data_IF_286536205549
#
_entry.id   IF_286536205549
#
_cell.length_a   1.000
_cell.length_b   1.000
_cell.length_c   1.000
_cell.angle_alpha   90.00
_cell.angle_beta   90.00
_cell.angle_gamma   90.00
#
_symmetry.space_group_name_H-M   'P 1'
#
loop_
_entity.id
_entity.type
_entity.pdbx_description
1 polymer ?
#
# COMPACT_ATOMS: atom_id res chain seq x y z
N UNK A 1 39.86 26.15 39.71
CA UNK A 1 39.07 27.56 39.83
C UNK A 1 37.44 27.32 38.69
N UNK A 2 36.36 26.79 39.65
CA UNK A 2 35.98 28.11 40.30
C UNK A 2 34.81 28.69 39.79
N UNK A 3 33.64 28.45 40.38
CA UNK A 3 32.67 29.25 39.65
C UNK A 3 32.42 30.30 39.98
N UNK A 4 31.47 31.46 39.74
CA UNK A 4 29.95 31.55 40.42
C UNK A 4 28.74 31.17 39.63
N UNK A 5 27.46 31.15 40.22
CA UNK A 5 26.43 31.10 40.21
C UNK A 5 25.69 32.31 40.22
N UNK A 6 24.44 32.41 39.85
CA UNK A 6 23.61 33.57 40.69
C UNK A 6 22.05 33.03 40.43
N UNK A 7 21.16 32.79 42.15
CA UNK A 7 20.03 32.44 42.23
C UNK A 7 19.22 33.82 42.08
N UNK A 8 17.89 33.77 41.96
CA UNK A 8 17.24 34.29 42.11
C UNK A 8 15.78 34.05 41.84
N UNK A 9 14.91 33.60 43.32
CA UNK A 9 13.61 33.08 43.43
C UNK A 9 12.89 33.99 43.11
N UNK A 10 11.44 33.98 42.78
CA UNK A 10 10.36 34.39 43.75
C UNK A 10 8.98 34.22 42.85
N UNK A 11 7.73 33.62 43.69
CA UNK A 11 6.47 33.65 42.90
C UNK A 11 5.65 34.10 42.75
N UNK A 12 4.53 33.86 41.46
CA UNK A 12 3.71 34.52 41.53
C UNK A 12 2.31 33.41 40.73
N UNK A 13 0.97 34.02 41.69
CA UNK A 13 0.08 33.05 41.73
C UNK A 13 -0.55 32.98 40.07
N UNK A 14 -1.68 32.01 40.21
CA UNK A 14 -2.24 31.45 39.35
C UNK A 14 -3.43 32.63 38.46
N UNK A 15 -4.35 32.86 37.53
CA UNK A 15 -5.44 34.14 37.07
C UNK A 15 -6.41 33.02 37.15
N UNK A 16 -7.43 34.23 37.94
CA UNK A 16 -9.01 33.71 38.40
C UNK A 16 -9.92 33.55 37.53
N UNK A 17 -10.79 32.57 37.33
CA UNK A 17 -12.04 33.08 36.06
C UNK A 17 -12.96 34.37 37.15
N UNK A 18 -13.65 34.64 36.07
CA UNK A 18 -15.06 35.19 36.33
C UNK A 18 -16.03 34.47 35.70
N UNK A 19 -17.00 34.33 36.98
CA UNK A 19 -18.80 33.92 36.68
C UNK A 19 -19.12 35.20 36.74
N UNK A 20 -20.58 35.58 35.72
CA UNK A 20 -21.83 35.93 36.10
C UNK A 20 -22.07 37.03 35.05
N UNK A 21 -22.74 36.67 34.26
CA UNK A 21 -24.54 37.98 34.17
C UNK A 21 -24.46 39.20 33.86
N UNK A 22 -25.47 39.19 33.06
CA UNK A 22 -26.37 40.54 32.43
C UNK A 22 -26.30 41.41 32.06
N UNK A 23 -26.88 41.46 30.99
CA UNK A 23 -27.28 43.10 30.44
C UNK A 23 -27.74 43.03 28.72
N UNK A 24 -28.33 43.26 28.22
CA UNK A 24 -29.07 43.72 26.98
C UNK A 24 -28.93 45.07 26.75
N UNK A 25 -28.73 45.38 25.39
CA UNK A 25 -29.84 46.58 24.61
C UNK A 25 -30.18 46.11 23.44
N UNK A 26 -31.31 46.56 23.27
CA UNK A 26 -32.19 46.21 22.06
C UNK A 26 -31.26 47.66 21.07
N UNK A 27 -31.18 47.76 19.50
CA UNK A 27 -31.21 48.58 18.66
C UNK A 27 -32.50 48.11 17.77
N UNK A 28 -33.01 48.94 17.33
CA UNK A 28 -34.22 48.75 16.22
C UNK A 28 -33.45 49.42 14.91
N UNK A 29 -34.13 49.08 13.54
CA UNK A 29 -35.06 49.16 12.79
C UNK A 29 -34.80 48.30 11.28
N UNK A 30 -35.72 48.89 10.42
CA UNK A 30 -37.11 48.19 10.57
C UNK A 30 -37.50 47.35 9.22
N UNK A 31 -38.64 46.83 9.40
CA UNK A 31 -39.46 46.12 8.56
C UNK A 31 -40.28 46.51 7.49
N UNK A 32 -40.55 46.31 5.87
CA UNK A 32 -41.48 47.06 5.12
C UNK A 32 -42.03 45.89 4.83
N UNK A 33 -43.58 46.01 4.68
CA UNK A 33 -44.33 44.74 4.28
C UNK A 33 -44.61 45.08 3.03
N UNK A 34 -45.64 44.49 2.49
CA UNK A 34 -46.56 44.85 0.67
C UNK A 34 -45.80 44.45 -0.30
N UNK A 35 -46.10 44.03 -1.67
CA UNK A 35 -46.75 42.79 -1.56
C UNK A 35 -47.12 42.55 -3.36
N UNK A 36 -47.81 41.58 -3.59
CA UNK A 36 -48.50 40.81 -4.89
C UNK A 36 -47.61 40.81 -6.40
N UNK A 37 -47.74 39.67 -6.90
CA UNK A 37 -47.65 39.59 -7.74
C UNK A 37 -46.58 39.27 -9.43
N UNK A 38 -46.91 38.03 -9.59
CA UNK A 38 -47.03 37.45 -10.61
C UNK A 38 -46.51 36.11 -10.79
N UNK A 39 -46.43 35.00 -11.45
CA UNK A 39 -45.98 33.96 -11.82
C UNK A 39 -45.42 33.90 -12.75
N UNK A 40 -44.52 33.36 -13.67
CA UNK A 40 -44.51 32.12 -14.64
C UNK A 40 -43.73 31.06 -14.85
N UNK A 41 -44.84 29.65 -14.97
CA UNK A 41 -44.50 28.35 -14.89
C UNK A 41 -42.93 28.17 -15.84
N UNK A 42 -42.54 26.70 -15.54
CA UNK A 42 -41.35 26.11 -16.79
C UNK A 42 -40.67 24.94 -15.69
N UNK A 43 -41.08 24.08 -15.38
CA UNK A 43 -40.46 22.49 -15.41
C UNK A 43 -39.87 22.33 -16.39
N UNK A 44 -38.58 21.54 -16.06
CA UNK A 44 -38.25 20.66 -17.12
C UNK A 44 -38.83 19.09 -16.51
N UNK A 45 -39.22 18.42 -17.02
CA UNK A 45 -39.66 17.32 -16.66
C UNK A 45 -38.63 15.71 -16.86
N UNK A 46 -38.80 14.75 -16.06
CA UNK A 46 -38.14 13.55 -15.90
C UNK A 46 -38.53 12.71 -17.11
N UNK A 47 -37.64 12.47 -17.86
CA UNK A 47 -37.24 11.17 -19.22
C UNK A 47 -37.60 10.09 -18.66
N UNK A 48 -38.39 9.30 -18.88
CA UNK A 48 -38.86 7.74 -18.45
C UNK A 48 -38.27 7.24 -19.07
N UNK A 49 -37.44 5.89 -18.70
CA UNK A 49 -36.86 4.59 -19.45
C UNK A 49 -38.67 3.82 -20.40
N UNK A 50 -37.73 3.25 -21.25
CA UNK A 50 -38.71 2.56 -22.35
C UNK A 50 -39.11 1.08 -21.73
N UNK A 51 -39.86 0.47 -21.34
CA UNK A 51 -40.11 -0.73 -21.47
C UNK A 51 -40.51 -1.67 -22.72
N UNK A 52 -39.74 -2.49 -23.23
CA UNK A 52 -39.98 -3.01 -24.45
C UNK A 52 -40.77 -4.40 -24.26
N UNK A 53 -41.87 -4.73 -24.45
CA UNK A 53 -42.74 -5.87 -24.65
C UNK A 53 -42.41 -6.71 -25.36
N UNK A 54 -42.83 -8.02 -24.93
CA UNK A 54 -42.58 -9.53 -25.75
C UNK A 54 -43.46 -9.64 -27.18
N UNK A 55 -43.17 -10.30 -28.17
CA UNK A 55 -43.85 -10.90 -29.11
C UNK A 55 -43.54 -12.36 -28.83
N UNK A 56 -44.66 -12.97 -28.71
CA UNK A 56 -44.85 -14.32 -29.08
C UNK A 56 -45.45 -14.68 -30.65
N UNK A 57 -44.03 -15.96 -31.12
CA UNK A 57 -44.55 -16.52 -32.18
C UNK A 57 -43.87 -17.89 -31.94
N UNK A 58 -45.36 -19.10 -32.25
CA UNK A 58 -45.07 -20.60 -31.95
C UNK A 58 -44.13 -21.08 -33.45
N UNK A 59 -43.22 -22.01 -33.09
CA UNK A 59 -43.37 -23.47 -33.73
C UNK A 59 -42.88 -24.27 -33.14
N UNK A 60 -43.33 -25.76 -33.53
CA UNK A 60 -43.12 -27.14 -32.88
C UNK A 60 -41.66 -27.75 -32.91
N UNK A 61 -42.26 -28.59 -32.09
CA UNK A 61 -41.35 -30.22 -32.16
C UNK A 61 -40.08 -30.14 -32.21
N UNK A 62 -39.13 -30.30 -30.78
CA UNK A 62 -38.57 -31.99 -31.05
C UNK A 62 -38.17 -32.37 -28.90
N UNK A 63 -38.39 -33.22 -28.50
CA UNK A 63 -38.48 -33.67 -27.47
C UNK A 63 -37.05 -34.55 -27.59
N UNK A 64 -35.83 -33.99 -26.53
CA UNK A 64 -35.07 -34.74 -25.68
C UNK A 64 -34.93 -34.30 -24.40
N UNK A 65 -34.83 -35.28 -23.34
CA UNK A 65 -33.98 -34.94 -21.93
C UNK A 65 -33.78 -33.98 -21.22
N UNK A 66 -34.26 -34.30 -19.91
CA UNK A 66 -34.16 -33.70 -18.78
C UNK A 66 -32.80 -33.78 -18.46
N UNK A 67 -32.10 -32.80 -18.33
CA UNK A 67 -30.63 -32.66 -17.49
C UNK A 67 -30.45 -30.97 -16.76
N UNK A 68 -30.97 -30.78 -15.73
CA UNK A 68 -31.10 -29.78 -14.95
C UNK A 68 -29.47 -28.90 -15.21
N UNK A 69 -29.65 -28.22 -16.05
CA UNK A 69 -28.27 -27.10 -15.61
C UNK A 69 -28.89 -26.11 -14.88
N UNK A 70 -29.12 -26.07 -13.55
CA UNK A 70 -28.59 -25.35 -12.51
C UNK A 70 -27.92 -24.08 -12.87
N UNK A 71 -27.85 -22.50 -13.18
CA UNK A 71 -27.36 -21.49 -13.35
C UNK A 71 -26.21 -21.25 -11.97
N UNK A 72 -25.12 -21.53 -12.47
CA UNK A 72 -24.61 -20.88 -11.13
C UNK A 72 -24.87 -20.12 -10.36
N UNK A 73 -25.81 -19.78 -9.23
CA UNK A 73 -25.43 -18.62 -8.18
C UNK A 73 -24.55 -18.04 -8.46
N UNK A 74 -24.71 -16.02 -8.80
CA UNK A 74 -23.93 -15.38 -8.37
C UNK A 74 -23.38 -14.73 -7.15
N UNK A 75 -23.59 -15.86 -6.51
CA UNK A 75 -23.53 -15.73 -4.97
C UNK A 75 -22.21 -15.94 -4.20
N UNK A 76 -21.54 -16.99 -4.66
CA UNK A 76 -20.21 -17.31 -4.16
C UNK A 76 -18.78 -17.15 -4.76
N UNK A 77 -18.97 -15.94 -4.94
CA UNK A 77 -18.03 -15.21 -5.39
C UNK A 77 -16.29 -15.67 -4.55
N UNK A 78 -16.75 -15.67 -3.23
CA UNK A 78 -16.04 -15.61 -1.82
C UNK A 78 -16.25 -17.04 -1.05
N UNK A 79 -16.73 -17.86 -1.26
CA UNK A 79 -17.04 -19.45 -1.30
C UNK A 79 -16.01 -20.06 0.27
N UNK A 80 -16.55 -20.33 1.23
CA UNK A 80 -15.87 -20.86 2.29
C UNK A 80 -15.94 -20.01 3.59
N UNK A 81 -16.08 -18.61 3.79
CA UNK A 81 -16.04 -17.53 4.76
C UNK A 81 -17.33 -18.10 5.64
N UNK A 82 -17.05 -18.13 7.35
CA UNK A 82 -18.25 -18.36 7.75
C UNK A 82 -18.38 -17.27 8.48
N UNK A 83 -19.28 -16.68 7.67
CA UNK A 83 -19.92 -15.15 8.69
C UNK A 83 -20.55 -14.87 9.51
N UNK A 84 -20.75 -16.06 10.65
CA UNK A 84 -20.45 -15.73 11.75
C UNK A 84 -19.61 -15.17 12.64
N UNK A 85 -18.47 -15.84 12.17
CA UNK A 85 -17.19 -15.60 12.49
C UNK A 85 -16.90 -13.11 12.78
N UNK A 86 -15.91 -12.71 13.42
CA UNK A 86 -15.87 -11.53 13.78
C UNK A 86 -15.73 -11.01 12.38
N UNK A 87 -16.38 -9.77 12.33
CA UNK A 87 -16.39 -8.82 10.79
C UNK A 87 -15.06 -8.64 10.59
N UNK A 88 -13.64 -8.24 11.60
CA UNK A 88 -12.30 -7.70 11.24
C UNK A 88 -11.70 -8.95 10.83
N UNK A 89 -12.06 -10.42 11.15
CA UNK A 89 -11.39 -11.40 10.93
C UNK A 89 -11.98 -11.85 9.33
N UNK A 90 -12.83 -11.82 8.93
CA UNK A 90 -13.95 -11.74 8.08
C UNK A 90 -13.05 -10.76 6.54
N UNK A 91 -12.89 -10.03 7.07
CA UNK A 91 -12.11 -8.73 6.49
C UNK A 91 -11.18 -9.13 5.90
N UNK A 92 -10.41 -9.25 7.41
CA UNK A 92 -9.12 -10.12 7.09
C UNK A 92 -8.61 -11.19 5.91
N UNK A 93 -9.64 -12.09 5.88
CA UNK A 93 -9.40 -13.35 5.51
C UNK A 93 -9.85 -12.77 3.90
N UNK A 94 -10.93 -12.84 4.19
CA UNK A 94 -11.71 -12.68 2.25
C UNK A 94 -11.13 -11.00 1.54
N UNK A 95 -10.47 -10.84 1.98
CA UNK A 95 -9.56 -9.37 1.44
C UNK A 95 -8.01 -9.80 1.24
N UNK A 96 -7.27 -11.27 1.33
CA UNK A 96 -6.07 -11.61 1.59
C UNK A 96 -5.92 -11.46 0.60
N UNK A 97 -6.44 -12.44 -0.92
CA UNK A 97 -5.86 -12.34 -2.29
C UNK A 97 -5.69 -10.57 -2.72
N UNK A 98 -7.10 -9.99 -2.69
CA UNK A 98 -6.94 -8.32 -2.94
C UNK A 98 -5.80 -7.56 -2.75
N UNK A 99 -5.26 -7.90 -1.17
CA UNK A 99 -4.40 -7.25 -0.74
C UNK A 99 -3.13 -7.97 -1.11
N UNK A 100 -2.70 -9.03 -1.41
CA UNK A 100 -1.41 -9.80 -1.91
C UNK A 100 -1.04 -8.93 -3.34
N UNK A 101 -2.78 -9.07 -4.55
CA UNK A 101 -2.87 -8.10 -5.35
C UNK A 101 -1.66 -6.81 -5.68
N UNK A 102 -2.83 -6.38 -4.81
CA UNK A 102 -2.15 -4.46 -4.17
C UNK A 102 -0.72 -4.23 -4.23
N UNK A 103 -0.06 -5.04 -2.90
CA UNK A 103 1.18 -5.11 -2.56
C UNK A 103 2.01 -5.51 -3.85
N UNK A 104 1.72 -6.38 -4.77
CA UNK A 104 2.68 -6.48 -5.77
C UNK A 104 2.41 -5.33 -7.00
N UNK A 105 1.46 -4.71 -7.47
CA UNK A 105 1.31 -3.49 -7.96
C UNK A 105 2.54 -3.13 -8.74
N UNK A 106 2.64 -2.81 -9.72
CA UNK A 106 3.52 -1.53 -10.06
C UNK A 106 3.80 -0.24 -9.55
N UNK A 107 2.98 -0.03 -9.02
CA UNK A 107 2.90 1.51 -8.55
C UNK A 107 3.40 1.32 -6.87
N UNK A 108 2.81 0.03 -6.70
CA UNK A 108 2.63 -0.03 -5.25
C UNK A 108 4.39 -0.48 -4.95
N UNK A 109 5.10 -1.14 -6.16
CA UNK A 109 6.25 -1.46 -5.74
C UNK A 109 7.14 -0.18 -6.11
N UNK A 110 7.11 1.06 -6.70
CA UNK A 110 7.76 2.01 -7.22
C UNK A 110 7.24 2.80 -5.86
N UNK A 111 6.29 2.97 -5.45
CA UNK A 111 6.53 3.96 -3.96
C UNK A 111 6.97 3.64 -2.70
N UNK A 112 6.95 1.99 -2.73
CA UNK A 112 7.86 1.31 -1.86
C UNK A 112 9.45 1.14 -1.99
N UNK A 113 9.78 1.12 -3.37
CA UNK A 113 11.20 1.21 -3.33
C UNK A 113 11.91 2.38 -3.63
N UNK A 114 11.54 3.62 -3.16
CA UNK A 114 11.58 4.75 -3.53
C UNK A 114 12.43 5.64 -4.78
N UNK A 115 11.49 4.67 -5.76
CA UNK A 115 12.19 5.18 -7.16
C UNK A 115 11.14 5.95 -7.87
N UNK A 116 10.23 6.65 -7.11
CA UNK A 116 9.27 8.09 -7.67
C UNK A 116 10.76 8.53 -7.72
N UNK A 117 10.93 9.56 -8.63
CA UNK A 117 11.59 11.07 -8.56
C UNK A 117 10.68 11.71 -8.40
N UNK A 118 11.10 12.95 -6.60
CA UNK A 118 10.50 14.35 -6.68
C UNK A 118 9.40 14.83 -8.70
N UNK A 119 10.13 14.63 -9.07
CA UNK A 119 9.64 15.15 -10.87
C UNK A 119 7.91 13.91 -11.69
N UNK A 120 8.28 12.48 -10.55
CA UNK A 120 7.52 11.51 -10.75
C UNK A 120 6.26 12.33 -9.85
N UNK A 121 6.06 12.93 -8.70
CA UNK A 121 4.78 13.76 -8.38
C UNK A 121 4.46 14.72 -9.22
N UNK A 122 5.37 14.87 -10.28
CA UNK A 122 4.59 15.87 -11.19
C UNK A 122 3.20 15.90 -11.97
N UNK A 123 2.47 16.89 -11.88
CA UNK A 123 1.50 17.24 -12.78
C UNK A 123 1.81 17.05 -14.29
N UNK A 124 0.79 16.45 -15.22
CA UNK A 124 0.63 16.45 -16.06
C UNK A 124 1.57 17.35 -17.33
N UNK A 125 2.54 16.82 -17.19
CA UNK A 125 3.74 17.26 -18.60
C UNK A 125 4.01 16.01 -19.69
N UNK A 126 3.10 15.69 -20.69
CA UNK A 126 3.54 15.56 -21.82
C UNK A 126 4.17 14.52 -22.16
N UNK A 127 3.77 13.51 -22.61
CA UNK A 127 4.80 12.68 -23.98
C UNK A 127 5.63 13.55 -24.63
N UNK A 128 6.53 13.32 -25.10
CA UNK A 128 7.03 13.04 -26.56
C UNK A 128 6.26 12.06 -27.30
N UNK A 129 5.12 12.50 -28.07
CA UNK A 129 4.51 10.79 -28.56
C UNK A 129 3.07 11.64 -28.00
N UNK A 130 2.36 12.22 -28.52
CA UNK A 130 0.47 12.01 -28.92
C UNK A 130 -0.28 11.84 -27.95
N UNK A 131 0.06 10.20 -26.89
CA UNK A 131 -0.65 9.91 -26.28
C UNK A 131 -1.02 10.66 -25.18
N UNK A 132 -2.02 10.97 -24.22
CA UNK A 132 -2.45 11.13 -23.07
C UNK A 132 -1.82 10.29 -22.12
N UNK A 133 -1.02 10.27 -21.36
CA UNK A 133 -0.51 9.52 -20.64
C UNK A 133 -0.52 9.77 -19.16
N UNK A 134 -1.30 9.00 -18.51
CA UNK A 134 -1.56 9.75 -16.85
C UNK A 134 -0.31 10.08 -16.20
N UNK A 135 -0.24 11.22 -15.88
CA UNK A 135 0.69 11.74 -14.72
C UNK A 135 0.65 10.96 -13.36
N UNK A 136 1.71 10.56 -12.52
CA UNK A 136 1.59 10.38 -11.38
C UNK A 136 1.07 11.14 -10.19
N UNK A 137 -0.24 10.33 -10.02
CA UNK A 137 -1.34 11.60 -9.39
C UNK A 137 -1.28 11.55 -7.94
N UNK A 138 -0.37 12.01 -7.10
CA UNK A 138 -0.30 11.31 -5.75
C UNK A 138 -1.61 12.30 -4.99
N UNK A 139 -2.13 13.51 -6.00
CA UNK A 139 -3.24 13.85 -5.70
C UNK A 139 -4.30 13.25 -5.24
N UNK A 140 -4.36 12.09 -6.02
CA UNK A 140 -5.60 11.45 -6.24
C UNK A 140 -5.84 10.49 -4.57
N UNK A 141 -4.69 10.54 -4.04
CA UNK A 141 -5.19 9.97 -2.79
C UNK A 141 -5.55 11.14 -1.63
N UNK A 142 -5.15 12.31 -1.49
CA UNK A 142 -5.83 13.67 -0.85
C UNK A 142 -6.86 13.94 -1.13
N UNK A 143 -7.78 13.28 -2.06
CA UNK A 143 -8.94 13.68 -2.82
C UNK A 143 -9.50 12.65 -2.30
N UNK A 144 -9.16 11.56 -2.49
CA UNK A 144 -9.51 10.06 -2.28
C UNK A 144 -10.14 10.14 -0.09
N UNK A 145 -8.92 10.26 -0.11
CA UNK A 145 -9.32 10.66 1.78
C UNK A 145 -10.30 11.78 2.31
N UNK A 146 -9.98 12.57 1.55
CA UNK A 146 -10.99 13.75 1.83
C UNK A 146 -12.19 13.55 1.78
N UNK A 147 -13.14 12.92 0.26
CA UNK A 147 -13.84 12.81 0.25
C UNK A 147 -14.74 11.20 1.59
N UNK A 148 -13.84 10.67 1.30
CA UNK A 148 -14.02 9.40 1.99
C UNK A 148 -14.34 9.81 3.73
N UNK A 149 -13.29 10.96 4.55
CA UNK A 149 -13.44 11.13 5.65
C UNK A 149 -15.00 12.29 5.37
N UNK A 150 -15.07 13.13 4.68
CA UNK A 150 -16.07 13.82 4.57
C UNK A 150 -17.60 12.60 4.99
N UNK A 151 -17.43 11.55 4.40
CA UNK A 151 -18.84 10.70 4.03
C UNK A 151 -18.94 9.72 5.44
N UNK A 152 -17.69 9.77 6.16
CA UNK A 152 -17.60 9.30 7.52
C UNK A 152 -17.79 10.67 8.69
N UNK A 153 -17.54 11.71 8.14
CA UNK A 153 -17.81 13.00 9.41
C UNK A 153 -19.74 12.80 9.17
N UNK A 154 -20.47 13.01 8.08
CA UNK A 154 -21.72 12.89 7.85
C UNK A 154 -22.28 11.61 8.67
N UNK A 155 -21.85 10.66 8.89
CA UNK A 155 -22.64 9.04 9.50
C UNK A 155 -21.97 8.87 10.34
N UNK A 156 -21.24 9.95 11.52
CA UNK A 156 -20.32 9.59 12.34
C UNK A 156 -20.89 8.78 13.36
N UNK A 157 -22.60 8.68 13.71
CA UNK A 157 -22.94 8.52 14.56
C UNK A 157 -24.02 7.35 14.23
N UNK A 158 -23.88 6.49 13.01
CA UNK A 158 -24.16 5.26 12.07
C UNK A 158 -23.58 4.47 13.35
N UNK A 159 -24.39 3.35 13.49
CA UNK A 159 -23.76 2.53 14.62
C UNK A 159 -23.32 1.23 14.39
N UNK A 160 -22.99 1.22 12.58
CA UNK A 160 -22.04 0.41 12.19
C UNK A 160 -20.30 1.47 11.97
N UNK A 161 -21.11 2.20 11.85
CA UNK A 161 -19.28 3.43 12.25
C UNK A 161 -18.63 3.93 12.68
N UNK A 162 -19.51 4.09 13.68
CA UNK A 162 -19.96 4.91 15.19
C UNK A 162 -18.35 4.34 16.26
N UNK A 163 -18.03 3.07 16.16
CA UNK A 163 -17.27 2.28 16.98
C UNK A 163 -15.71 2.65 16.74
N UNK A 164 -15.54 2.93 15.46
CA UNK A 164 -14.42 2.85 14.85
C UNK A 164 -13.83 4.79 14.21
N UNK A 165 -14.94 5.48 14.22
CA UNK A 165 -14.88 7.13 14.05
C UNK A 165 -14.22 7.78 15.60
N UNK A 166 -12.86 8.28 14.97
CA UNK A 166 -11.66 8.76 15.54
C UNK A 166 -11.01 9.65 14.68
N UNK A 167 -11.43 10.93 14.27
CA UNK A 167 -10.88 11.62 13.45
C UNK A 167 -9.48 12.46 13.33
N UNK A 168 -9.83 12.65 14.93
CA UNK A 168 -8.16 13.23 15.70
C UNK A 168 -6.90 12.15 15.37
N UNK A 169 -7.67 11.29 15.58
CA UNK A 169 -6.38 9.95 15.61
C UNK A 169 -6.32 9.20 13.66
N UNK A 170 -6.81 9.53 13.10
CA UNK A 170 -7.35 8.93 11.69
C UNK A 170 -6.92 9.87 10.18
N UNK A 171 -7.26 11.02 10.75
CA UNK A 171 -7.70 11.53 9.54
C UNK A 171 -5.99 11.78 8.63
N UNK A 172 -6.57 11.53 7.66
CA UNK A 172 -5.01 11.68 6.77
C UNK A 172 -5.10 12.77 5.49
N UNK A 173 -6.20 13.04 4.54
CA UNK A 173 -6.49 14.12 3.77
C UNK A 173 -5.25 15.46 4.10
N UNK A 174 -4.96 16.08 5.38
CA UNK A 174 -4.71 17.32 5.43
C UNK A 174 -3.06 17.07 5.60
N UNK A 175 -2.93 16.00 6.50
CA UNK A 175 -1.66 15.02 6.69
C UNK A 175 -0.51 15.23 5.54
N UNK A 176 -1.43 14.61 4.44
CA UNK A 176 -1.13 13.97 3.15
C UNK A 176 -1.02 15.51 2.32
N UNK A 177 -1.49 16.55 2.11
CA UNK A 177 -1.76 17.74 1.49
C UNK A 177 -0.30 18.23 2.01
N UNK A 178 -0.45 19.13 3.39
CA UNK A 178 0.76 19.45 3.66
C UNK A 178 1.95 18.57 3.30
N UNK A 179 2.44 17.35 3.46
CA UNK A 179 3.57 16.27 3.13
C UNK A 179 4.06 17.05 1.68
N UNK A 180 2.99 16.67 0.48
CA UNK A 180 2.41 16.68 -1.11
C UNK A 180 3.13 18.31 -0.89
N UNK A 181 2.40 19.28 -0.52
CA UNK A 181 3.11 21.36 -0.11
C UNK A 181 4.43 21.42 -0.17
N UNK A 182 5.07 20.16 1.21
CA UNK A 182 6.31 20.42 1.56
C UNK A 182 6.94 19.64 -0.13
N UNK A 183 7.34 19.13 -0.28
CA UNK A 183 7.65 17.92 -1.48
C UNK A 183 8.02 19.13 -2.29
N UNK A 184 6.80 19.20 -3.09
CA UNK A 184 6.86 20.51 -4.23
C UNK A 184 7.20 21.34 -4.05
N UNK A 185 7.32 22.03 -2.65
CA UNK A 185 8.51 23.26 -2.46
C UNK A 185 10.04 23.01 -3.04
N UNK A 186 10.49 21.79 -2.29
CA UNK A 186 11.95 20.93 -3.00
C UNK A 186 12.29 20.97 -4.41
N UNK A 187 11.16 21.20 -5.35
CA UNK A 187 11.23 20.99 -6.24
C UNK A 187 11.98 22.52 -7.08
N UNK A 188 12.73 22.34 -8.05
CA UNK A 188 13.09 23.83 -8.45
C UNK A 188 12.58 24.37 -9.47
N UNK A 189 11.96 26.14 -9.01
CA UNK A 189 11.00 26.76 -9.41
C UNK A 189 10.69 27.19 -11.30
N UNK A 190 11.57 26.33 -11.41
CA UNK A 190 11.64 25.60 -13.50
C UNK A 190 10.36 24.68 -13.44
N UNK A 191 10.55 24.02 -12.80
CA UNK A 191 10.32 22.79 -12.91
C UNK A 191 8.22 22.49 -12.15
N UNK A 192 7.65 24.22 -11.91
CA UNK A 192 6.67 24.45 -11.43
C UNK A 192 5.89 25.43 -12.34
N UNK A 193 5.68 25.30 -13.80
CA UNK A 193 5.12 25.99 -14.60
C UNK A 193 3.64 25.93 -14.72
N UNK A 194 2.85 26.80 -14.33
CA UNK A 194 1.17 26.94 -14.55
C UNK A 194 1.01 26.14 -16.04
N UNK A 195 -0.21 25.37 -16.08
CA UNK A 195 -0.33 24.97 -17.58
C UNK A 195 -0.89 25.68 -18.16
N UNK A 196 -1.25 27.45 -17.73
CA UNK A 196 -1.94 28.27 -18.27
C UNK A 196 -3.93 28.22 -18.54
N UNK A 197 -4.29 26.73 -18.42
CA UNK A 197 -6.00 26.33 -18.48
C UNK A 197 -6.37 26.91 -16.98
N UNK A 198 -7.29 28.23 -17.46
CA UNK A 198 -8.15 28.37 -15.91
C UNK A 198 -9.76 27.39 -16.09
N UNK A 199 -9.58 26.70 -14.96
CA UNK A 199 -10.59 25.99 -14.79
C UNK A 199 -11.92 26.47 -13.49
N UNK A 200 -12.66 26.27 -13.71
CA UNK A 200 -14.14 26.65 -13.10
C UNK A 200 -14.14 26.25 -11.31
N UNK A 201 -13.69 25.08 -11.28
CA UNK A 201 -13.18 24.23 -9.89
C UNK A 201 -12.11 24.55 -8.89
N UNK A 202 -13.13 25.23 -7.76
CA UNK A 202 -11.72 25.66 -6.69
C UNK A 202 -11.34 24.30 -6.28
N UNK A 203 -9.99 24.36 -5.61
CA UNK A 203 -9.15 23.23 -4.80
C UNK A 203 -10.24 23.48 -3.32
N UNK A 204 -10.41 22.25 -2.61
CA UNK A 204 -11.04 22.21 -1.64
C UNK A 204 -10.42 22.93 -0.31
N UNK A 205 -9.33 23.69 -0.38
CA UNK A 205 -8.70 24.39 0.61
C UNK A 205 -7.76 25.58 -0.15
N UNK A 206 -7.25 26.88 0.80
CA UNK A 206 -6.92 27.57 -0.68
C UNK A 206 -4.98 27.12 -0.33
N UNK A 207 -4.74 27.32 -1.47
CA UNK A 207 -3.13 27.15 -2.09
C UNK A 207 -2.97 27.61 -2.99
N UNK A 208 -1.62 28.47 -3.32
CA UNK A 208 -0.74 29.09 -4.21
C UNK A 208 -1.49 28.79 -6.05
N UNK A 209 -1.54 29.61 -6.77
CA UNK A 209 -2.01 29.16 -7.88
C UNK A 209 -1.44 28.36 -9.19
N UNK A 210 -0.17 28.03 -8.98
CA UNK A 210 0.40 27.21 -9.87
C UNK A 210 0.63 25.61 -8.96
N UNK A 211 -0.05 25.48 -8.15
CA UNK A 211 -0.71 24.49 -7.08
C UNK A 211 -2.67 23.83 -7.47
N UNK A 212 -3.05 25.39 -7.64
CA UNK A 212 -4.24 24.66 -8.11
C UNK A 212 -5.02 24.26 -9.01
N UNK A 213 -3.80 24.02 -10.15
CA UNK A 213 -4.45 23.21 -12.03
C UNK A 213 -4.06 21.89 -11.48
N UNK A 214 -3.40 21.78 -10.14
CA UNK A 214 -3.05 20.33 -10.05
C UNK A 214 -4.31 19.69 -9.23
N UNK A 215 -5.11 20.67 -8.54
CA UNK A 215 -6.36 19.97 -7.83
C UNK A 215 -7.51 20.00 -8.80
N UNK A 216 -7.46 20.55 -10.00
CA UNK A 216 -8.58 20.61 -10.60
C UNK A 216 -9.30 19.69 -11.78
N UNK A 217 -7.93 18.83 -12.83
CA UNK A 217 -8.15 17.88 -13.17
C UNK A 217 -8.32 16.35 -12.61
N UNK A 218 -9.48 16.14 -12.40
CA UNK A 218 -9.90 14.53 -11.82
C UNK A 218 -9.77 13.16 -13.22
N UNK A 219 -8.42 11.95 -12.66
CA UNK A 219 -8.56 11.53 -13.75
C UNK A 219 -10.07 10.28 -13.94
N UNK A 220 -10.38 9.98 -14.66
CA UNK A 220 -11.29 8.98 -14.88
C UNK A 220 -11.39 7.23 -13.58
N UNK A 221 -10.15 7.42 -12.83
CA UNK A 221 -9.83 6.18 -12.39
C UNK A 221 -10.22 6.96 -10.99
N UNK A 222 -9.76 7.85 -10.46
CA UNK A 222 -9.89 8.76 -9.45
C UNK A 222 -11.61 9.06 -9.27
N UNK A 223 -12.39 9.48 -10.27
CA UNK A 223 -13.41 9.97 -10.71
C UNK A 223 -14.29 8.75 -10.15
N UNK A 224 -13.94 7.40 -10.62
CA UNK A 224 -14.70 6.25 -10.13
C UNK A 224 -14.51 5.84 -8.89
N UNK A 225 -13.79 6.11 -8.03
CA UNK A 225 -13.39 5.95 -6.49
C UNK A 225 -14.27 6.99 -6.10
N UNK A 226 -14.24 8.07 -6.21
CA UNK A 226 -15.30 9.67 -5.48
C UNK A 226 -16.72 9.16 -5.97
N UNK A 227 -16.77 8.47 -6.88
CA UNK A 227 -18.39 8.17 -7.21
C UNK A 227 -18.82 7.34 -6.29
N UNK A 228 -18.48 6.49 -6.03
CA UNK A 228 -18.55 5.28 -5.55
C UNK A 228 -18.26 5.55 -3.75
N UNK A 229 -17.65 6.23 -3.52
CA UNK A 229 -17.70 7.37 -2.08
C UNK A 229 -18.84 8.19 -2.10
N UNK A 230 -19.16 8.68 -2.77
CA UNK A 230 -20.40 9.72 -2.87
C UNK A 230 -22.07 8.56 -2.83
N UNK A 231 -21.87 7.77 -3.60
CA UNK A 231 -22.60 6.92 -4.08
C UNK A 231 -23.58 5.91 -2.46
N UNK A 232 -22.05 5.42 -1.77
CA UNK A 232 -22.42 5.14 -0.67
C UNK A 232 -22.69 6.00 0.58
N UNK A 233 -22.35 7.07 0.70
CA UNK A 233 -22.44 8.29 1.54
C UNK A 233 -23.89 8.72 1.21
N UNK A 234 -24.42 8.65 0.11
CA UNK A 234 -25.51 9.36 -0.12
C UNK A 234 -26.93 8.36 0.21
N UNK A 235 -26.16 7.04 0.52
CA UNK A 235 -27.73 6.14 0.80
C UNK A 235 -27.63 5.77 1.97
N UNK A 236 -28.49 6.13 2.68
CA UNK A 236 -28.05 5.50 4.14
C UNK A 236 -28.26 4.01 4.41
N UNK A 237 -28.74 3.30 3.38
CA UNK A 237 -28.65 1.46 3.72
C UNK A 237 -27.56 1.13 2.78
N UNK A 238 -26.06 1.70 2.18
CA UNK A 238 -24.82 1.79 1.92
C UNK A 238 -23.92 2.48 2.51
N UNK A 239 -24.46 3.22 3.65
CA UNK A 239 -23.59 3.98 4.67
C UNK A 239 -22.95 3.64 5.14
N UNK A 240 -22.89 1.82 5.84
CA UNK A 240 -22.34 1.08 6.42
C UNK A 240 -21.14 0.87 5.72
N UNK A 241 -21.11 0.70 4.54
CA UNK A 241 -20.04 -0.21 3.63
C UNK A 241 -19.04 0.61 3.73
N UNK A 242 -18.72 2.26 4.03
CA UNK A 242 -17.90 3.44 4.26
C UNK A 242 -16.84 2.49 5.19
N UNK A 243 -17.19 1.43 6.33
CA UNK A 243 -16.41 1.00 6.54
C UNK A 243 -15.17 0.24 6.33
N UNK A 244 -15.97 -0.48 4.83
CA UNK A 244 -14.74 -1.29 4.46
C UNK A 244 -13.46 -0.41 3.77
N UNK A 245 -14.02 0.89 3.14
CA UNK A 245 -12.91 1.85 2.52
C UNK A 245 -12.09 2.07 3.64
N UNK A 246 -12.58 2.38 4.77
CA UNK A 246 -11.72 3.09 5.66
C UNK A 246 -11.59 1.93 6.06
N UNK A 247 -11.45 0.69 6.43
CA UNK A 247 -10.77 -0.65 6.76
C UNK A 247 -9.47 -0.39 6.02
N UNK A 248 -9.47 -0.84 4.41
CA UNK A 248 -8.58 -0.73 3.63
C UNK A 248 -7.71 0.27 3.42
N UNK A 249 -7.87 1.18 3.75
CA UNK A 249 -7.16 3.05 3.76
C UNK A 249 -6.37 2.79 5.25
N UNK A 250 -6.89 2.69 6.22
CA UNK A 250 -6.85 3.31 7.86
C UNK A 250 -5.69 2.13 8.36
N UNK A 251 -6.44 0.97 7.94
CA UNK A 251 -5.69 -0.52 8.89
C UNK A 251 -4.59 -0.81 7.78
N UNK A 252 -4.61 -0.41 6.24
CA UNK A 252 -3.11 -0.66 5.36
C UNK A 252 -2.17 0.82 5.56
N UNK A 253 -2.04 1.79 6.40
CA UNK A 253 -1.77 2.92 6.46
C UNK A 253 -0.96 3.00 8.36
N UNK A 254 -1.79 2.09 9.21
CA UNK A 254 -1.28 1.57 10.43
C UNK A 254 -0.04 0.29 10.24
N UNK A 255 -0.14 -0.26 9.39
CA UNK A 255 0.64 -1.33 9.10
C UNK A 255 1.61 -1.32 7.51
N UNK A 256 1.26 -0.99 7.02
CA UNK A 256 2.47 -0.85 5.26
C UNK A 256 2.86 0.68 5.50
N UNK A 257 2.06 1.03 6.04
CA UNK A 257 2.42 2.85 5.88
C UNK A 257 4.10 3.47 6.71
N UNK A 258 4.05 2.54 7.88
CA UNK A 258 4.97 3.18 8.30
C UNK A 258 6.36 2.38 7.63
N UNK A 259 6.54 1.56 7.15
CA UNK A 259 7.62 0.83 5.98
C UNK A 259 8.02 1.45 4.72
N UNK A 260 6.40 2.67 4.27
CA UNK A 260 6.37 3.07 3.21
C UNK A 260 7.34 4.58 3.57
N UNK A 261 6.21 4.97 4.78
CA UNK A 261 7.53 6.39 5.62
C UNK A 261 8.61 6.39 6.06
N UNK A 262 9.57 5.41 6.09
CA UNK A 262 10.88 5.37 6.64
C UNK A 262 11.68 4.95 5.12
N UNK A 263 11.24 4.51 4.38
CA UNK A 263 11.91 4.70 2.86
C UNK A 263 11.95 5.52 2.34
N UNK A 264 10.60 6.86 1.86
CA UNK A 264 10.67 8.02 2.24
C UNK A 264 11.86 8.78 2.77
N UNK A 265 11.78 8.95 3.90
CA UNK A 265 13.10 8.91 4.90
C UNK A 265 14.05 9.72 4.19
N UNK A 266 14.59 7.92 3.70
CA UNK A 266 15.67 7.99 3.47
C UNK A 266 16.32 8.27 1.72
N UNK A 267 15.01 7.94 1.01
CA UNK A 267 14.78 8.35 -0.49
C UNK A 267 14.91 9.79 -0.84
N UNK A 268 14.60 10.43 0.19
CA UNK A 268 14.38 12.07 -0.16
C UNK A 268 15.26 12.72 1.02
N UNK A 269 15.82 12.53 1.89
CA UNK A 269 16.75 12.78 2.93
C UNK A 269 15.64 14.18 3.52
N UNK A 270 14.68 13.31 4.32
CA UNK A 270 13.61 14.20 4.85
C UNK A 270 14.54 14.10 6.45
N UNK A 271 14.74 15.00 7.23
CA UNK A 271 15.25 14.80 8.73
C UNK A 271 14.34 14.85 9.58
N UNK A 272 12.90 15.34 9.33
CA UNK A 272 11.74 15.17 10.44
C UNK A 272 11.00 14.21 9.69
N UNK A 273 9.53 14.99 10.15
CA UNK A 273 8.06 14.54 9.75
C UNK A 273 7.72 15.16 8.10
N UNK A 274 7.89 16.39 8.32
CA UNK A 274 8.07 16.90 6.69
C UNK A 274 8.12 15.89 5.49
N UNK A 275 6.78 16.12 4.57
CA UNK A 275 7.06 14.96 3.41
C UNK A 275 6.65 13.84 3.90
N UNK A 276 6.30 13.64 4.99
CA UNK A 276 5.99 12.18 5.73
C UNK A 276 5.31 11.88 7.07
N UNK A 277 4.45 13.65 7.00
CA UNK A 277 3.46 13.25 7.90
C UNK A 277 2.27 12.83 7.87
N UNK A 278 1.66 12.08 6.60
CA UNK A 278 0.65 10.78 6.30
C UNK A 278 0.91 10.31 6.87
N UNK A 279 2.45 9.13 6.98
CA UNK A 279 2.69 8.02 7.69
C UNK A 279 2.81 7.75 9.02
N UNK A 280 2.53 9.43 9.72
CA UNK A 280 2.87 9.53 11.25
C UNK A 280 1.14 9.92 12.05
N UNK A 281 0.97 8.46 13.08
CA UNK A 281 -0.14 8.91 13.57
C UNK A 281 0.37 9.27 14.67
N UNK A 282 -0.40 10.49 15.25
CA UNK A 282 -0.33 10.98 17.06
C UNK A 282 -0.90 10.29 17.86
N UNK A 283 -0.23 9.38 18.08
CA UNK A 283 -0.80 8.28 19.39
C UNK A 283 -0.37 8.67 20.91
N UNK A 284 -0.53 10.03 21.25
CA UNK A 284 -0.08 10.67 22.66
C UNK A 284 -1.54 11.15 22.86
N UNK A 285 -1.92 10.16 23.92
CA UNK A 285 -3.20 11.11 25.17
C UNK A 285 -2.28 11.75 26.09
N UNK A 286 -0.88 11.84 26.02
CA UNK A 286 -0.20 11.92 27.10
C UNK A 286 1.12 12.65 26.71
N UNK A 287 0.69 13.99 26.84
CA UNK A 287 2.12 14.74 26.28
C UNK A 287 3.29 14.69 27.03
N UNK A 288 3.18 14.04 28.09
CA UNK A 288 4.73 13.26 28.45
C UNK A 288 5.60 12.90 27.76
N UNK A 289 5.28 11.63 26.72
CA UNK A 289 6.46 11.31 26.25
C UNK A 289 6.81 12.00 25.04
N UNK A 290 5.75 12.80 24.12
CA UNK A 290 5.94 13.62 22.97
C UNK A 290 7.31 14.87 23.47
N UNK A 291 7.11 15.34 24.62
CA UNK A 291 7.81 16.48 25.27
C UNK A 291 9.41 16.20 25.71
N UNK A 292 9.40 14.55 26.22
CA UNK A 292 11.12 14.23 26.28
C UNK A 292 11.82 13.71 25.49
N UNK A 293 11.41 13.52 24.43
CA UNK A 293 12.14 12.79 22.78
C UNK A 293 12.10 11.67 23.20
N UNK A 294 11.92 10.43 23.79
CA UNK A 294 12.29 9.50 24.44
C UNK A 294 11.35 7.95 24.17
N UNK A 295 10.64 8.42 23.07
CA UNK A 295 9.94 7.22 22.53
C UNK A 295 10.39 5.93 21.36
N UNK A 296 10.92 5.27 22.29
CA UNK A 296 11.34 4.19 21.70
C UNK A 296 10.37 3.69 20.67
N UNK A 297 11.17 2.93 19.55
CA UNK A 297 10.55 1.86 17.71
C UNK A 297 10.04 0.92 18.89
N UNK A 298 10.16 0.54 19.70
CA UNK A 298 9.30 -0.81 20.58
C UNK A 298 7.90 -0.34 21.22
N UNK A 299 8.18 0.87 22.21
CA UNK A 299 6.77 1.65 22.48
C UNK A 299 5.84 2.23 21.39
N UNK A 300 6.31 2.88 20.08
CA UNK A 300 5.49 3.09 19.13
C UNK A 300 4.66 2.04 18.64
N UNK A 301 5.76 0.87 18.03
CA UNK A 301 5.01 -0.57 18.18
C UNK A 301 3.76 -0.61 18.46
N UNK A 302 3.78 -0.97 19.96
CA UNK A 302 3.08 -1.05 21.03
C UNK A 302 1.96 -0.52 21.07
N UNK A 303 1.86 0.95 21.19
CA UNK A 303 0.62 1.98 20.28
C UNK A 303 -0.15 1.43 19.28
N UNK A 304 0.53 1.58 18.21
CA UNK A 304 0.17 1.14 17.02
C UNK A 304 -0.67 -0.22 16.62
N UNK A 305 -0.39 -1.31 18.01
CA UNK A 305 -0.95 -2.39 18.05
C UNK A 305 -2.23 -2.17 18.58
N UNK A 306 -1.92 -1.61 19.17
CA UNK A 306 -3.46 -1.35 20.36
C UNK A 306 -4.58 -0.37 19.69
N UNK A 307 -4.13 0.75 18.86
CA UNK A 307 -4.85 1.47 17.81
C UNK A 307 -5.24 0.21 16.84
N UNK A 308 -4.79 -0.32 16.17
CA UNK A 308 -5.32 -1.77 15.31
C UNK A 308 -6.17 -2.76 16.02
N UNK A 309 -5.70 -2.72 17.52
CA UNK A 309 -6.85 -3.63 18.17
C UNK A 309 -8.03 -3.28 18.39
N UNK A 310 -8.07 -1.58 18.72
CA UNK A 310 -9.18 -0.93 19.35
C UNK A 310 -10.30 -0.69 17.39
N UNK A 311 -9.26 -0.66 16.71
CA UNK A 311 -10.36 -0.58 15.33
C UNK A 311 -10.97 -1.58 15.08
N UNK A 312 -10.01 -2.76 15.18
CA UNK A 312 -10.75 -4.36 14.95
C UNK A 312 -11.92 -4.52 15.77
N UNK A 313 -11.75 -3.97 17.52
CA UNK A 313 -12.87 -4.34 17.77
C UNK A 313 -14.14 -3.20 17.72
N UNK A 314 -13.87 -2.70 17.13
CA UNK A 314 -14.95 -1.43 16.98
C UNK A 314 -15.51 -1.97 15.26
N UNK A 315 -14.70 -2.56 14.70
CA UNK A 315 -15.30 -3.38 13.32
C UNK A 315 -16.18 -4.40 13.62
N UNK A 316 -15.62 -5.15 14.86
CA UNK A 316 -17.10 -6.19 15.13
C UNK A 316 -18.15 -6.01 16.20
N UNK A 317 -17.74 -4.78 16.73
CA UNK A 317 -19.41 -4.51 17.44
C UNK A 317 -19.94 -3.34 16.16
N UNK A 318 -19.74 -2.97 15.36
CA UNK A 318 -20.32 -2.42 14.37
C UNK A 318 -21.26 -3.30 13.47
N UNK A 319 -20.43 -4.58 13.20
CA UNK A 319 -20.90 -5.09 12.26
C UNK A 319 -21.85 -6.53 12.64
N UNK A 320 -21.58 -6.46 14.23
CA UNK A 320 -22.54 -6.95 15.12
C UNK A 320 -22.92 -8.40 14.65
N UNK A 321 -23.93 -9.44 14.92
CA UNK A 321 -24.82 -10.70 14.18
C UNK A 321 -24.85 -10.38 12.71
N UNK A 322 -24.81 -9.39 12.05
CA UNK A 322 -25.63 -8.88 10.61
C UNK A 322 -24.72 -9.71 9.43
N UNK A 323 -25.21 -10.86 9.23
CA UNK A 323 -24.45 -11.83 8.27
C UNK A 323 -24.48 -11.49 6.63
N UNK A 324 -25.76 -10.31 6.48
CA UNK A 324 -26.06 -10.31 5.12
C UNK A 324 -24.89 -8.84 5.21
N UNK A 325 -25.22 -7.97 6.39
CA UNK A 325 -24.10 -6.52 6.28
C UNK A 325 -22.83 -6.92 6.18
N UNK A 326 -22.24 -7.96 7.30
CA UNK A 326 -20.66 -8.61 7.37
C UNK A 326 -20.42 -9.22 5.47
N UNK A 327 -21.32 -9.93 4.64
CA UNK A 327 -21.05 -10.42 3.57
C UNK A 327 -21.00 -8.73 2.37
N UNK A 328 -21.79 -7.97 2.40
CA UNK A 328 -21.58 -6.74 1.70
C UNK A 328 -20.68 -5.87 2.47
N UNK A 329 -20.11 -5.81 3.64
CA UNK A 329 -18.85 -5.42 3.52
C UNK A 329 -17.49 -6.27 3.13
N UNK A 330 -17.33 -7.72 3.06
CA UNK A 330 -16.38 -8.29 2.65
C UNK A 330 -15.82 -8.00 0.79
N UNK A 331 -17.76 -7.80 0.32
CA UNK A 331 -18.17 -7.43 -0.99
C UNK A 331 -16.87 -6.10 -1.13
N UNK A 332 -17.63 -5.24 -0.76
CA UNK A 332 -17.43 -3.55 -0.78
C UNK A 332 -15.78 -3.91 -0.58
N UNK A 333 -14.68 -4.17 0.27
CA UNK A 333 -13.33 -4.21 0.74
C UNK A 333 -12.93 -4.83 -0.42
N UNK A 334 -13.19 -5.57 -1.17
CA UNK A 334 -12.62 -5.96 -2.37
C UNK A 334 -12.46 -4.82 -3.44
N UNK A 335 -13.91 -4.46 -3.35
CA UNK A 335 -13.75 -3.04 -4.58
C UNK A 335 -13.28 -2.06 -4.07
N UNK A 336 -12.94 -1.73 -2.57
CA UNK A 336 -11.95 -0.65 -2.25
C UNK A 336 -11.05 -0.72 -2.66
N UNK A 337 -10.20 -2.46 -2.08
CA UNK A 337 -8.76 -2.92 -3.17
C UNK A 337 -8.32 -2.43 -4.48
N UNK A 338 -9.37 -2.90 -5.27
CA UNK A 338 -9.36 -2.70 -6.97
C UNK A 338 -9.33 -1.15 -7.28
N UNK A 339 -10.54 -0.42 -6.37
CA UNK A 339 -9.91 0.92 -6.86
C UNK A 339 -8.93 1.69 -6.13
N UNK A 340 -8.23 1.17 -5.24
CA UNK A 340 -7.37 1.76 -4.28
C UNK A 340 -5.93 1.58 -6.00
N UNK A 341 -6.32 -0.37 -6.12
CA UNK A 341 -4.79 -0.47 -7.00
C UNK A 341 -4.96 0.63 -8.63
N UNK A 342 -6.18 0.74 -8.84
CA UNK A 342 -6.42 1.53 -10.03
C UNK A 342 -6.02 3.10 -9.90
N UNK A 343 -6.30 3.68 -8.41
CA UNK A 343 -5.08 4.74 -8.34
C UNK A 343 -3.83 4.25 -8.37
N UNK A 344 -3.00 3.50 -7.51
CA UNK A 344 -1.45 3.14 -7.99
C UNK A 344 -1.34 3.25 -9.38
N UNK A 345 -2.43 2.93 -9.97
CA UNK A 345 -2.21 2.50 -11.53
C UNK A 345 -1.72 4.06 -12.44
N UNK A 346 -1.73 4.82 -12.02
CA UNK A 346 -1.62 6.43 -12.10
C UNK A 346 -0.59 7.26 -11.52
N UNK A 347 0.49 6.19 -11.06
CA UNK A 347 1.93 6.22 -10.62
C UNK A 347 2.28 5.32 -11.58
N UNK A 348 3.10 6.41 -12.70
CA UNK A 348 4.08 5.97 -13.57
C UNK A 348 5.32 5.26 -12.61
N UNK A 349 5.62 4.25 -13.02
CA UNK A 349 7.05 3.78 -12.46
C UNK A 349 8.13 3.71 -13.08
N UNK A 350 9.25 4.38 -13.03
CA UNK A 350 10.47 4.46 -13.87
C UNK A 350 10.66 2.74 -14.64
N UNK A 351 10.94 2.76 -16.31
CA UNK A 351 11.14 1.50 -16.63
C UNK A 351 12.04 0.33 -15.96
N UNK A 352 11.42 -0.54 -15.37
CA UNK A 352 12.07 -1.79 -14.93
C UNK A 352 13.24 -2.24 -15.31
N UNK A 353 14.25 -2.19 -14.88
CA UNK A 353 15.72 -2.61 -15.50
C UNK A 353 15.45 -4.01 -16.03
N UNK A 354 15.56 -4.08 -17.02
CA UNK A 354 15.58 -5.69 -17.72
C UNK A 354 16.30 -6.78 -16.84
N UNK A 355 15.54 -7.32 -15.87
CA UNK A 355 16.37 -8.29 -15.04
C UNK A 355 17.02 -9.59 -15.94
N UNK A 356 18.36 -9.16 -15.29
CA UNK A 356 19.24 -10.81 -16.23
C UNK A 356 18.47 -11.96 -15.98
N UNK A 357 18.64 -12.73 -17.42
CA UNK A 357 17.64 -14.22 -16.92
C UNK A 357 18.34 -14.94 -15.95
N UNK A 358 19.51 -14.75 -15.34
CA UNK A 358 20.04 -15.12 -13.73
C UNK A 358 19.44 -14.94 -12.76
N UNK A 359 18.87 -13.55 -12.59
CA UNK A 359 18.15 -12.72 -11.94
C UNK A 359 16.69 -13.41 -10.86
N UNK A 360 16.19 -13.68 -12.53
CA UNK A 360 14.58 -14.10 -13.06
C UNK A 360 14.54 -15.63 -12.66
N UNK A 361 15.52 -16.23 -12.74
CA UNK A 361 15.47 -17.54 -12.69
C UNK A 361 15.78 -17.91 -11.32
N UNK A 362 17.03 -17.60 -10.43
CA UNK A 362 16.74 -17.42 -8.83
C UNK A 362 15.62 -17.12 -8.27
N UNK A 363 14.71 -16.11 -8.42
CA UNK A 363 13.05 -15.29 -8.15
C UNK A 363 12.35 -16.54 -8.26
N UNK A 364 12.19 -17.51 -9.61
CA UNK A 364 11.52 -18.25 -9.79
C UNK A 364 11.71 -19.45 -8.84
N UNK A 365 13.16 -19.96 -8.78
CA UNK A 365 13.12 -20.90 -8.08
C UNK A 365 13.08 -21.10 -6.69
N UNK A 366 13.46 -19.47 -6.33
CA UNK A 366 13.11 -19.08 -4.80
C UNK A 366 11.46 -19.08 -4.31
N UNK A 367 10.49 -19.01 -5.29
CA UNK A 367 9.52 -19.00 -5.30
C UNK A 367 8.52 -20.61 -5.37
N UNK A 368 9.92 -21.46 -6.22
CA UNK A 368 8.99 -22.56 -5.85
C UNK A 368 9.37 -23.48 -4.48
N UNK A 369 10.49 -23.14 -4.07
CA UNK A 369 11.22 -23.62 -2.74
C UNK A 369 10.08 -22.93 -1.13
N UNK A 370 9.55 -21.64 -2.26
CA UNK A 370 8.57 -21.24 -1.17
C UNK A 370 7.28 -21.96 -1.13
N UNK A 371 6.77 -22.24 -2.07
CA UNK A 371 5.37 -22.58 -2.30
C UNK A 371 5.69 -24.76 -1.85
N UNK A 372 6.65 -24.94 -2.45
CA UNK A 372 6.98 -26.62 -1.67
C UNK A 372 8.32 -26.11 -0.95
N UNK A 373 8.08 -26.21 0.92
CA UNK A 373 9.07 -26.62 1.36
C UNK A 373 9.51 -27.78 1.48
N UNK A 374 10.97 -28.03 1.74
CA UNK A 374 11.75 -29.60 2.00
C UNK A 374 10.93 -29.60 2.92
N UNK A 375 10.76 -30.98 3.50
CA UNK A 375 10.35 -31.58 4.39
C UNK A 375 11.72 -31.73 5.46
N UNK A 376 11.10 -30.85 6.84
CA UNK A 376 12.15 -30.47 7.42
C UNK A 376 12.36 -32.36 8.02
N UNK A 377 13.83 -32.66 7.86
CA UNK A 377 14.57 -33.73 7.93
C UNK A 377 14.81 -34.07 9.54
N UNK A 378 13.86 -35.26 10.19
CA UNK A 378 14.21 -35.28 11.78
C UNK A 378 15.57 -35.89 11.55
N UNK A 379 16.14 -35.24 13.21
CA UNK A 379 17.90 -35.86 13.30
C UNK A 379 17.97 -37.63 12.73
N UNK A 380 16.84 -38.31 12.97
CA UNK A 380 17.00 -40.01 12.62
C UNK A 380 17.10 -39.77 11.02
N UNK A 381 16.71 -39.11 9.99
CA UNK A 381 16.81 -38.83 8.60
C UNK A 381 18.31 -38.31 8.11
N UNK A 382 18.61 -37.65 9.35
CA UNK A 382 19.91 -37.06 8.77
C UNK A 382 21.72 -38.39 8.96
N UNK A 383 21.07 -38.80 10.33
CA UNK A 383 22.10 -39.43 10.60
C UNK A 383 22.21 -41.26 9.53
N UNK A 384 20.67 -41.42 9.28
CA UNK A 384 20.31 -41.90 8.47
C UNK A 384 21.00 -42.02 6.87
N UNK A 385 21.02 -40.65 6.69
CA UNK A 385 21.53 -40.33 5.20
C UNK A 385 23.18 -40.32 4.93
N UNK A 386 23.69 -39.85 6.20
CA UNK A 386 24.86 -39.76 6.65
C UNK A 386 25.76 -41.07 6.72
N UNK A 387 24.57 -42.04 7.29
CA UNK A 387 25.13 -43.38 7.17
C UNK A 387 25.57 -44.25 6.20
N UNK A 388 24.39 -44.02 5.07
CA UNK A 388 24.40 -44.37 3.56
C UNK A 388 25.24 -43.46 2.73
N UNK A 389 25.38 -42.55 3.12
CA UNK A 389 26.82 -41.75 2.16
C UNK A 389 28.11 -42.75 2.85
N UNK A 390 28.75 -42.98 3.77
CA UNK A 390 29.30 -43.38 4.20
C UNK A 390 29.83 -44.49 3.83
N UNK A 391 28.42 -45.71 3.85
CA UNK A 391 28.30 -47.20 3.00
C UNK A 391 28.71 -46.73 2.27
N UNK A 392 27.82 -45.81 0.88
CA UNK A 392 28.21 -45.44 -0.79
C UNK A 392 29.83 -45.05 -0.49
N UNK A 393 30.69 -44.70 0.25
CA UNK A 393 31.94 -44.07 -0.46
C UNK A 393 32.94 -44.89 0.16
N UNK A 394 32.53 -45.98 1.15
CA UNK A 394 33.05 -47.58 1.45
C UNK A 394 33.24 -48.26 0.52
N UNK A 395 31.82 -48.47 0.09
CA UNK A 395 32.11 -49.59 -1.18
C UNK A 395 32.58 -49.01 -2.11
N UNK A 396 32.52 -47.45 -2.63
CA UNK A 396 33.25 -47.18 -3.94
C UNK A 396 34.71 -47.28 -3.83
N UNK A 397 35.42 -46.77 -2.30
CA UNK A 397 36.44 -47.30 -2.41
C UNK A 397 37.14 -48.62 -2.47
N UNK A 398 36.44 -49.52 -1.65
CA UNK A 398 36.59 -50.96 -2.10
C UNK A 398 36.73 -51.55 -3.27
N UNK A 399 35.61 -50.94 -4.16
CA UNK A 399 35.51 -51.14 -5.82
C UNK A 399 36.60 -50.66 -6.67
N UNK A 400 37.16 -49.45 -5.83
CA UNK A 400 38.32 -48.62 -6.56
C UNK A 400 40.00 -49.55 -6.72
N UNK A 401 39.53 -50.25 -5.14
CA UNK A 401 40.61 -51.10 -4.66
C UNK A 401 40.75 -52.56 -5.24
N UNK A 402 39.48 -53.05 -5.55
CA UNK A 402 39.57 -54.33 -5.92
C UNK A 402 39.53 -54.12 -7.53
N UNK A 403 39.24 -52.89 -8.15
CA UNK A 403 39.52 -53.14 -9.42
C UNK A 403 41.16 -52.50 -10.04
N UNK A 404 41.85 -51.95 -8.83
CA UNK A 404 43.17 -51.44 -9.49
C UNK A 404 44.00 -52.01 -9.61
N UNK A 405 44.27 -53.50 -9.42
CA UNK A 405 45.13 -54.54 -9.97
C UNK A 405 44.63 -54.48 -11.69
N UNK A 406 43.28 -54.63 -12.14
CA UNK A 406 42.98 -54.67 -13.63
C UNK A 406 43.14 -53.83 -14.26
N UNK A 407 43.13 -52.56 -13.83
CA UNK A 407 42.99 -51.14 -14.07
C UNK A 407 44.61 -50.10 -14.31
N UNK A 408 45.04 -50.48 -13.41
CA UNK A 408 46.48 -50.17 -13.47
C UNK A 408 47.52 -50.09 -14.29
N UNK A 409 47.49 -51.65 -15.26
CA UNK A 409 48.19 -51.85 -16.50
C UNK A 409 48.07 -50.79 -17.54
N UNK A 410 46.61 -50.16 -17.77
CA UNK A 410 46.37 -49.17 -18.62
C UNK A 410 46.51 -48.35 -18.41
N UNK A 411 46.42 -48.03 -16.90
CA UNK A 411 46.00 -46.56 -16.29
C UNK A 411 46.84 -45.73 -16.37
N UNK A 412 48.17 -46.60 -15.51
CA UNK A 412 49.65 -46.29 -15.18
C UNK A 412 50.57 -45.36 -16.27
N UNK A 413 50.50 -45.92 -17.45
CA UNK A 413 51.38 -45.27 -18.42
C UNK A 413 50.39 -44.36 -19.09
N UNK A 414 49.15 -44.33 -19.20
CA UNK A 414 48.52 -42.28 -19.34
C UNK A 414 48.67 -41.92 -17.97
N UNK A 415 48.92 -42.13 -16.95
CA UNK A 415 49.05 -41.23 -16.10
C UNK A 415 50.33 -40.50 -15.76
N UNK A 416 50.93 -41.61 -15.89
CA UNK A 416 52.64 -41.26 -15.66
C UNK A 416 53.16 -40.20 -16.80
N UNK A 417 52.49 -40.73 -18.58
CA UNK A 417 52.85 -40.01 -19.16
C UNK A 417 52.24 -38.19 -18.96
N UNK A 418 50.68 -38.75 -18.21
CA UNK A 418 49.80 -36.83 -17.92
C UNK A 418 50.75 -36.03 -17.37
N UNK A 419 51.43 -36.86 -16.18
CA UNK A 419 52.33 -36.00 -15.00
C UNK A 419 54.00 -35.94 -15.95
N UNK A 420 54.46 -36.78 -16.56
CA UNK A 420 55.33 -35.87 -17.30
C UNK A 420 55.28 -34.64 -18.18
N UNK A 421 53.85 -34.81 -18.99
CA UNK A 421 53.57 -33.63 -19.57
C UNK A 421 53.09 -32.29 -18.64
N UNK A 422 52.86 -32.74 -17.59
CA UNK A 422 52.20 -31.49 -16.59
C UNK A 422 53.49 -30.67 -16.11
N UNK A 423 54.22 -31.94 -15.66
CA UNK A 423 55.91 -31.60 -14.74
C UNK A 423 56.30 -30.45 -16.05
N UNK A 424 56.32 -31.07 -17.35
CA UNK A 424 56.83 -30.26 -18.38
C UNK A 424 56.52 -28.75 -19.25
N UNK A 425 55.39 -29.02 -19.34
CA UNK A 425 54.65 -27.70 -19.40
C UNK A 425 53.99 -26.98 -18.76
N UNK A 426 53.23 -27.56 -17.68
CA UNK A 426 52.35 -26.18 -16.70
C UNK A 426 53.48 -25.96 -15.74
N UNK A 427 54.06 -26.90 -15.05
CA UNK A 427 54.44 -26.31 -13.54
C UNK A 427 55.31 -24.94 -14.12
N UNK A 428 56.59 -25.02 -15.55
CA UNK A 428 57.36 -24.36 -16.13
C UNK A 428 56.44 -22.64 -16.07
N UNK A 429 55.48 -23.05 -16.61
CA UNK A 429 54.38 -21.70 -17.30
C UNK A 429 53.84 -21.21 -15.52
N UNK A 430 54.02 -22.25 -15.17
CA UNK A 430 52.93 -21.65 -14.18
C UNK A 430 53.95 -20.71 -12.74
N UNK A 431 55.18 -21.51 -12.49
CA UNK A 431 56.00 -20.74 -12.27
C UNK A 431 56.60 -19.27 -13.11
N UNK A 432 56.72 -19.45 -14.09
CA UNK A 432 56.81 -17.67 -14.93
C UNK A 432 55.81 -16.95 -14.75
N UNK A 433 54.76 -17.45 -14.57
CA UNK A 433 53.71 -16.42 -14.90
C UNK A 433 52.90 -16.26 -13.45
N UNK A 434 53.73 -16.73 -12.13
CA UNK A 434 53.63 -16.13 -11.31
C UNK A 434 52.97 -15.13 -10.42
N UNK A 435 53.74 -14.20 -11.14
CA UNK A 435 53.48 -12.86 -11.12
C UNK A 435 52.07 -12.04 -12.00
N UNK A 436 52.50 -12.44 -12.65
CA UNK A 436 51.18 -12.68 -13.67
C UNK A 436 49.45 -13.03 -13.09
N UNK A 437 49.64 -14.07 -12.53
CA UNK A 437 48.35 -14.25 -11.59
C UNK A 437 48.22 -13.75 -10.24
N UNK A 438 49.18 -13.45 -9.71
CA UNK A 438 49.10 -12.60 -8.33
C UNK A 438 48.85 -11.09 -9.08
N UNK A 439 48.90 -10.47 -9.65
CA UNK A 439 48.46 -9.14 -10.54
C UNK A 439 47.27 -9.31 -10.43
N UNK A 440 46.60 -10.12 -11.43
CA UNK A 440 45.33 -10.13 -11.79
C UNK A 440 44.59 -10.85 -10.79
N UNK A 441 44.81 -11.63 -9.32
CA UNK A 441 44.06 -11.94 -8.17
C UNK A 441 43.94 -10.72 -7.55
N UNK A 442 44.95 -9.47 -7.45
CA UNK A 442 44.57 -8.37 -7.08
C UNK A 442 44.13 -7.55 -7.35
N UNK A 443 43.56 -7.46 -8.57
CA UNK A 443 42.56 -6.46 -9.84
C UNK A 443 41.84 -7.12 -9.37
N UNK A 444 41.60 -8.55 -9.54
CA UNK A 444 39.98 -8.82 -8.62
C UNK A 444 39.85 -8.57 -7.80
N UNK A 445 40.35 -8.29 -6.75
CA UNK A 445 40.30 -8.20 -5.51
C UNK A 445 39.68 -6.92 -4.65
N UNK A 446 40.20 -6.10 -6.28
CA UNK A 446 39.48 -4.49 -5.97
C UNK A 446 38.33 -4.23 -6.54
N UNK A 447 37.79 -5.00 -7.19
CA UNK A 447 36.43 -4.63 -8.02
C UNK A 447 35.60 -5.11 -7.02
N UNK A 448 35.77 -6.32 -5.51
CA UNK A 448 34.70 -6.64 -4.35
C UNK A 448 34.83 -5.69 -3.80
N UNK A 449 35.53 -4.91 -3.28
CA UNK A 449 36.03 -4.24 -2.19
C UNK A 449 35.42 -2.70 -2.64
#
# INVERSE_FOLDING_TARGET
MSCPVAHSSADAPPPVLPNGANGVPKGMCPVAHTSDGAVPEGHPAIASRPSLESTNSSSSDAASSSSGITTPDEDDEFGDLDYSAPTAELLREGTKRAHTKAENSDGAIALTQGQLELQDLKIGHRPQLGTPGPAGDVRGMVVQFHALERGLDVHAQHPVLAPTYNPELLRRADTLAADIKFLLNRLPAWSLKPSGRKHGIKAPFPMPAFIEEVFVSTPPRLTRYLDRINALSGDERKCPLLLAHAYVRYLGDLSGGQIIGAKLRRAYGLDGLEGRRFYYFDLSDDTSAAVTGEETVGERKKKLAEVKNWYRRGMNQGGGDDRELKKALVREANDAFLLNTEIFALINPPPRAKMRYFEKKQIEEQRRRDLNPPPVLSLTDHVMRFAVFVLCALVGLYAVQAAQPYAEPYVKPVVDKATDWFEAKVVPWWIENEQLLRRIAAKQRRFLL
#
